data_IF_923133955149
#
_entry.id   IF_923133955149
#
_cell.length_a   1.000
_cell.length_b   1.000
_cell.length_c   1.000
_cell.angle_alpha   90.00
_cell.angle_beta   90.00
_cell.angle_gamma   90.00
#
_symmetry.space_group_name_H-M   'P 1'
#
loop_
_entity.id
_entity.type
_entity.pdbx_description
1 polymer ?
#
# COMPACT_ATOMS: atom_id res chain seq x y z
N UNK A 1 29.12 -3.31 3.75
CA UNK A 1 28.03 -4.20 3.95
C UNK A 1 26.98 -3.24 3.77
N UNK A 2 25.79 -2.70 3.24
CA UNK A 2 24.68 -1.92 3.14
C UNK A 2 24.10 -1.90 4.48
N UNK A 3 23.64 -0.89 5.53
CA UNK A 3 23.10 -1.08 6.86
C UNK A 3 21.90 -2.11 6.92
N UNK A 4 21.59 -2.25 5.65
CA UNK A 4 20.14 -2.63 5.88
C UNK A 4 20.44 -4.30 6.08
N UNK A 5 22.19 -4.58 5.88
CA UNK A 5 22.28 -6.28 6.24
C UNK A 5 21.89 -6.66 7.30
N UNK A 6 21.47 -5.64 8.54
CA UNK A 6 21.13 -5.98 9.79
C UNK A 6 20.04 -6.95 10.18
N UNK A 7 18.94 -6.63 9.04
CA UNK A 7 17.90 -7.34 9.49
C UNK A 7 17.76 -8.55 9.06
N UNK A 8 17.77 -9.86 9.78
CA UNK A 8 16.89 -11.27 9.85
C UNK A 8 15.94 -11.17 8.96
N UNK A 9 16.17 -12.42 7.99
CA UNK A 9 15.15 -12.00 6.63
C UNK A 9 13.85 -12.73 7.10
N UNK A 10 13.44 -13.33 8.42
CA UNK A 10 12.31 -13.47 9.13
C UNK A 10 11.68 -12.26 9.85
N UNK A 11 12.95 -11.08 10.08
CA UNK A 11 11.84 -9.96 10.82
C UNK A 11 11.77 -8.79 9.50
N UNK A 12 12.17 -8.70 8.72
CA UNK A 12 11.81 -8.21 7.37
C UNK A 12 10.68 -8.79 6.93
N UNK A 13 10.38 -9.92 6.91
CA UNK A 13 9.05 -10.82 6.58
C UNK A 13 7.75 -10.16 7.04
N UNK A 14 7.87 -10.38 9.00
CA UNK A 14 7.28 -10.13 9.66
C UNK A 14 6.80 -8.64 9.46
N UNK A 15 8.40 -7.54 9.86
CA UNK A 15 7.70 -6.43 9.54
C UNK A 15 7.12 -5.78 8.24
N UNK A 16 7.10 -6.28 7.20
CA UNK A 16 6.67 -6.21 5.72
C UNK A 16 5.05 -6.66 5.80
N UNK A 17 4.65 -7.44 6.62
CA UNK A 17 3.64 -7.95 6.75
C UNK A 17 2.73 -6.69 8.45
N UNK A 18 3.03 -6.55 8.96
CA UNK A 18 2.34 -5.71 10.13
C UNK A 18 2.62 -4.37 9.76
N UNK A 19 3.24 -3.41 8.97
CA UNK A 19 3.05 -1.84 8.12
C UNK A 19 2.17 -2.37 7.28
N UNK A 20 2.31 -3.65 6.61
CA UNK A 20 1.40 -3.68 5.28
C UNK A 20 -0.16 -3.29 5.87
N UNK A 21 -0.45 -4.59 6.76
CA UNK A 21 -1.54 -4.58 7.27
C UNK A 21 -2.26 -3.77 8.01
N UNK A 22 -1.32 -2.10 9.09
CA UNK A 22 -1.51 -0.86 9.17
C UNK A 22 -1.73 -0.47 8.51
N UNK A 23 -0.86 0.24 6.86
CA UNK A 23 -1.06 0.85 6.23
C UNK A 23 -2.36 0.74 5.52
N UNK A 24 -2.80 -0.79 4.93
CA UNK A 24 -4.20 -1.14 4.40
C UNK A 24 -5.43 -0.84 5.54
N UNK A 25 -5.46 -1.02 7.21
CA UNK A 25 -6.88 -0.60 8.27
C UNK A 25 -6.93 0.94 7.90
N UNK A 26 -5.50 1.39 7.99
CA UNK A 26 -5.14 2.85 8.23
C UNK A 26 -6.01 3.98 6.29
N UNK A 27 -5.99 3.34 5.75
CA UNK A 27 -6.80 3.49 4.02
C UNK A 27 -8.19 3.43 3.87
N UNK A 28 -8.26 1.99 5.15
CA UNK A 28 -9.89 1.47 4.89
C UNK A 28 -10.46 2.42 6.27
N UNK A 29 -10.20 2.85 6.86
CA UNK A 29 -10.58 3.66 8.26
C UNK A 29 -10.54 5.44 7.75
N UNK A 30 -9.87 5.56 6.82
CA UNK A 30 -9.95 6.50 6.38
C UNK A 30 -11.23 6.79 4.85
N UNK A 31 -11.08 5.87 4.50
CA UNK A 31 -11.66 6.06 3.02
C UNK A 31 -12.74 5.05 2.95
N UNK A 32 -13.02 4.39 3.49
CA UNK A 32 -13.69 2.69 3.22
C UNK A 32 -13.27 1.48 2.27
N UNK A 33 -13.76 1.38 2.05
CA UNK A 33 -13.24 -0.16 0.75
C UNK A 33 -13.32 -1.42 1.01
N UNK A 34 -12.74 -2.14 0.23
CA UNK A 34 -12.94 -3.79 0.81
C UNK A 34 -11.61 -4.60 0.37
N UNK A 35 -11.19 -5.42 1.41
CA UNK A 35 -10.50 -6.36 0.75
C UNK A 35 -10.47 -7.35 -0.14
N UNK A 36 -9.81 -7.46 -1.34
CA UNK A 36 -9.68 -8.33 -2.24
C UNK A 36 -7.79 -9.48 -2.15
N UNK A 37 -8.24 -10.65 -2.25
CA UNK A 37 -7.08 -11.27 -2.83
C UNK A 37 -6.08 -11.27 -4.08
N UNK A 38 -4.85 -10.73 -3.86
CA UNK A 38 -4.33 -10.19 -5.17
C UNK A 38 -3.60 -11.37 -5.45
N UNK A 39 -3.65 -12.90 -6.41
CA UNK A 39 -3.49 -13.60 -7.03
C UNK A 39 -1.82 -13.77 -7.10
N UNK A 40 -1.45 -12.88 -7.87
CA UNK A 40 0.06 -12.00 -8.29
C UNK A 40 0.70 -12.58 -7.51
N UNK A 41 0.25 -11.53 -6.16
CA UNK A 41 1.54 -11.12 -5.30
C UNK A 41 1.22 -11.77 -3.90
N UNK A 42 0.14 -12.56 -3.78
CA UNK A 42 -0.22 -13.75 -3.17
C UNK A 42 -0.21 -12.68 -1.91
N UNK A 43 -0.50 -11.64 -1.82
CA UNK A 43 -1.35 -10.81 -0.32
C UNK A 43 -2.61 -10.00 -0.93
N UNK A 44 -3.34 -9.27 0.40
CA UNK A 44 -4.48 -8.82 0.42
C UNK A 44 -4.04 -6.97 -0.20
N UNK A 45 -5.11 -6.99 -0.93
CA UNK A 45 -5.03 -5.26 -1.31
C UNK A 45 -6.54 -4.74 -1.09
N UNK A 46 -6.66 -3.60 -0.60
CA UNK A 46 -7.50 -2.79 -0.10
C UNK A 46 -7.96 -1.93 -1.51
N UNK A 47 -9.61 -2.01 -2.07
CA UNK A 47 -10.23 -1.79 -3.13
C UNK A 47 -11.04 -0.64 -2.82
N UNK A 48 -11.24 0.48 -3.15
CA UNK A 48 -11.50 1.97 -2.33
C UNK A 48 -12.59 2.58 -3.95
N UNK A 49 -13.54 3.44 -3.64
CA UNK A 49 -14.05 4.58 -4.44
C UNK A 49 -15.15 3.60 -5.02
N UNK A 50 -15.35 1.99 -5.00
CA UNK A 50 -16.83 1.55 -5.22
C UNK A 50 -18.05 1.91 -5.23
N UNK A 51 -19.23 1.68 -6.03
CA UNK A 51 -19.01 1.35 -7.86
C UNK A 51 -18.26 2.62 -8.69
N UNK A 52 -18.50 3.40 -8.37
CA UNK A 52 -17.96 4.75 -9.80
C UNK A 52 -16.73 4.45 -9.70
N UNK A 53 -16.01 3.78 -8.85
CA UNK A 53 -14.77 4.05 -9.14
C UNK A 53 -13.82 2.95 -8.43
N UNK A 54 -12.60 2.83 -8.86
CA UNK A 54 -11.75 1.29 -8.49
C UNK A 54 -10.12 1.64 -8.11
N UNK A 55 -10.19 2.11 -7.08
CA UNK A 55 -8.55 2.76 -6.11
C UNK A 55 -8.00 1.65 -5.26
N UNK A 56 -7.45 1.00 -5.86
CA UNK A 56 -6.54 -0.02 -4.97
C UNK A 56 -5.30 0.80 -4.26
N UNK A 57 -5.18 -0.09 -3.27
CA UNK A 57 -3.60 0.21 -2.78
C UNK A 57 -3.12 -1.64 -1.90
N UNK A 58 -1.65 -1.30 -2.21
CA UNK A 58 -0.61 -2.40 -2.02
C UNK A 58 0.28 -2.47 -1.45
N UNK A 59 0.58 -2.00 -0.19
CA UNK A 59 1.42 -1.52 0.52
C UNK A 59 2.59 -2.33 0.41
N UNK A 60 2.56 -3.64 0.50
CA UNK A 60 3.44 -4.70 1.33
C UNK A 60 5.33 -5.05 0.58
N UNK A 61 5.20 -4.42 -1.07
CA UNK A 61 6.34 -4.51 -1.71
C UNK A 61 6.85 -3.25 -1.14
N UNK A 62 6.34 -1.95 -1.34
CA UNK A 62 6.82 -0.16 -0.82
C UNK A 62 7.35 -0.58 0.64
N UNK A 63 7.04 -1.39 1.62
CA UNK A 63 7.30 -1.44 3.10
C UNK A 63 8.76 -2.55 2.83
N UNK A 64 8.54 -3.30 1.89
CA UNK A 64 9.69 -4.27 1.65
C UNK A 64 11.04 -3.59 1.49
N UNK A 65 10.81 -2.50 0.05
CA UNK A 65 11.64 -2.01 -0.45
C UNK A 65 12.29 -0.58 0.49
N UNK A 66 11.62 -0.23 0.94
CA UNK A 66 12.20 0.99 2.23
C UNK A 66 12.81 0.37 3.38
N UNK A 67 12.79 -1.12 3.80
CA UNK A 67 13.60 -1.55 4.70
C UNK A 67 15.20 -2.10 4.17
N UNK A 68 15.27 -1.87 2.73
CA UNK A 68 16.44 -2.51 2.04
C UNK A 68 17.24 -1.42 1.30
N UNK A 69 16.32 0.18 0.85
CA UNK A 69 16.88 1.16 0.17
C UNK A 69 17.08 2.17 0.82
N UNK A 70 17.96 3.20 0.47
CA UNK A 70 18.04 4.57 1.22
C UNK A 70 17.65 5.67 0.41
N UNK A 71 16.98 4.70 -1.05
CA UNK A 71 16.84 6.16 -2.07
C UNK A 71 15.12 5.99 -2.37
N UNK A 72 14.59 4.88 -1.95
CA UNK A 72 12.96 4.88 -2.09
C UNK A 72 12.35 5.92 -1.23
N UNK A 73 11.21 6.48 -1.81
CA UNK A 73 9.57 6.63 -1.68
C UNK A 73 9.85 6.27 0.04
N UNK A 74 9.40 7.22 0.70
CA UNK A 74 9.03 7.61 2.22
C UNK A 74 7.48 6.72 1.93
N UNK A 75 6.96 5.80 3.41
CA UNK A 75 5.79 5.46 3.23
C UNK A 75 4.63 6.70 3.30
N UNK A 76 4.87 7.70 3.99
CA UNK A 76 4.07 8.96 4.12
C UNK A 76 3.58 9.52 2.74
N UNK A 77 4.71 9.77 1.51
CA UNK A 77 4.96 9.70 0.50
C UNK A 77 4.26 9.27 -0.13
N UNK A 78 4.44 7.37 -0.42
CA UNK A 78 3.46 6.31 -1.23
C UNK A 78 2.03 6.80 -0.86
N UNK A 79 1.93 6.71 0.76
CA UNK A 79 0.46 7.00 0.98
C UNK A 79 -0.62 8.28 0.57
N UNK A 80 0.08 9.28 0.29
CA UNK A 80 -0.15 10.46 -0.36
C UNK A 80 -0.51 10.18 -1.65
N UNK A 81 0.07 9.64 -2.50
CA UNK A 81 -0.93 9.48 -3.94
C UNK A 81 -1.84 8.85 -3.43
N UNK A 82 -2.00 7.76 -2.72
CA UNK A 82 -3.33 7.35 -2.45
C UNK A 82 -4.71 7.92 -2.22
N UNK A 83 -4.25 9.14 -1.06
CA UNK A 83 -4.65 10.36 -0.45
C UNK A 83 -5.77 10.98 -1.96
N UNK A 84 -4.80 11.30 -2.83
CA UNK A 84 -4.48 12.52 -3.99
C UNK A 84 -5.32 12.09 -4.85
N UNK A 85 -5.04 10.41 -4.93
CA UNK A 85 -6.55 9.69 -5.75
C UNK A 85 -7.90 9.76 -5.37
N UNK A 86 -7.58 9.66 -4.09
CA UNK A 86 -9.23 9.49 -3.35
C UNK A 86 -9.81 10.83 -3.66
N UNK A 87 -9.14 11.37 -3.33
CA UNK A 87 -9.86 13.39 -3.20
C UNK A 87 -10.29 13.36 -4.78
N UNK A 88 -9.22 13.08 -5.93
CA UNK A 88 -9.71 12.99 -7.40
C UNK A 88 -10.87 12.25 -7.96
N UNK A 89 -11.21 11.25 -6.69
CA UNK A 89 -12.79 10.50 -7.34
C UNK A 89 -13.92 11.08 -6.43
N UNK A 90 -13.48 11.98 -5.93
CA UNK A 90 -15.16 12.81 -5.58
C UNK A 90 -15.05 13.79 -6.63
N UNK A 91 -14.17 13.96 -7.41
CA UNK A 91 -14.68 15.02 -8.29
C UNK A 91 -14.59 14.26 -9.59
N UNK A 92 -14.07 13.08 -9.92
CA UNK A 92 -13.90 12.07 -11.48
C UNK A 92 -15.01 10.89 -11.29
N UNK A 93 -14.93 10.45 -11.85
CA UNK A 93 -15.97 9.06 -12.11
C UNK A 93 -14.76 7.87 -12.89
N UNK A 94 -15.19 6.67 -12.91
CA UNK A 94 -14.26 5.79 -13.84
C UNK A 94 -12.33 6.13 -13.50
N UNK A 95 -12.27 6.77 -12.19
CA UNK A 95 -10.63 5.90 -12.40
C UNK A 95 -10.45 4.63 -11.67
N UNK A 96 -9.62 3.92 -12.32
CA UNK A 96 -9.59 2.50 -11.88
C UNK A 96 -7.47 2.39 -12.05
N UNK A 97 -7.29 2.27 -10.89
CA UNK A 97 -5.94 1.96 -10.89
C UNK A 97 -5.29 1.39 -9.12
N UNK A 98 -4.44 0.78 -9.56
CA UNK A 98 -3.83 -0.09 -8.17
C UNK A 98 -2.12 0.72 -7.91
N UNK A 99 -2.27 0.93 -6.71
CA UNK A 99 -1.18 1.40 -5.84
C UNK A 99 -0.04 0.59 -5.72
N UNK A 100 0.86 0.17 -5.56
CA UNK A 100 1.54 -0.69 -5.18
C UNK A 100 3.48 -0.35 -5.03
#
# INVERSE_FOLDING_TARGET
MPPYAKFNPAFRQNTRVLFGCYILETARRSFGGRYKWWEIKELPILLSGEPQNAIGIAPFDKVLERMVSDVTESIPEFFQIYVDMMEKSKTESRLSFIIY
#
